data_IF_055925633964
#
_entry.id   IF_055925633964
#
_cell.length_a   1.000
_cell.length_b   1.000
_cell.length_c   1.000
_cell.angle_alpha   90.00
_cell.angle_beta   90.00
_cell.angle_gamma   90.00
#
_symmetry.space_group_name_H-M   'P 1'
#
loop_
_entity.id
_entity.type
_entity.pdbx_description
1 polymer ?
#
# COMPACT_ATOMS: atom_id res chain seq x y z
N UNK A 1 37.66 8.35 -32.94
CA UNK A 1 37.79 9.48 -31.65
C UNK A 1 38.54 8.83 -30.60
N UNK A 2 39.19 9.70 -30.06
CA UNK A 2 39.92 9.61 -28.66
C UNK A 2 39.48 8.06 -27.83
N UNK A 3 40.22 7.44 -27.19
CA UNK A 3 40.07 6.46 -26.09
C UNK A 3 39.08 6.93 -24.77
N UNK A 4 39.80 8.35 -24.43
CA UNK A 4 39.11 8.98 -23.21
C UNK A 4 38.10 9.02 -23.44
N UNK A 5 37.19 9.61 -24.54
CA UNK A 5 35.76 9.82 -24.64
C UNK A 5 34.94 8.57 -24.13
N UNK A 6 35.27 7.32 -24.59
CA UNK A 6 34.72 6.10 -23.98
C UNK A 6 34.40 5.95 -23.12
N UNK A 7 35.87 6.33 -22.04
CA UNK A 7 35.69 5.79 -20.58
C UNK A 7 35.12 6.50 -19.99
N UNK A 8 34.94 7.92 -20.28
CA UNK A 8 33.92 9.16 -19.37
C UNK A 8 32.85 8.76 -19.52
N UNK A 9 32.32 8.14 -20.52
CA UNK A 9 30.93 7.89 -21.13
C UNK A 9 30.68 6.81 -20.36
N UNK A 10 31.60 5.75 -20.20
CA UNK A 10 31.32 4.55 -19.62
C UNK A 10 30.92 4.18 -18.21
N UNK A 11 31.82 5.41 -17.42
CA UNK A 11 31.54 5.60 -16.06
C UNK A 11 30.58 5.84 -15.76
N UNK A 12 30.20 7.39 -16.52
CA UNK A 12 29.15 7.99 -16.48
C UNK A 12 28.04 7.43 -16.57
N UNK A 13 27.71 6.45 -17.13
CA UNK A 13 26.70 5.47 -17.95
C UNK A 13 26.43 4.63 -16.24
N UNK A 14 27.87 3.97 -16.02
CA UNK A 14 27.24 3.03 -14.81
C UNK A 14 26.66 4.04 -13.46
N UNK A 15 27.13 5.07 -13.34
CA UNK A 15 26.91 5.45 -12.27
C UNK A 15 25.10 6.06 -12.45
N UNK A 16 24.93 6.68 -13.56
CA UNK A 16 23.73 6.59 -14.03
C UNK A 16 22.36 5.29 -13.52
N UNK A 17 22.89 4.14 -14.40
CA UNK A 17 22.25 2.79 -14.10
C UNK A 17 22.16 2.99 -12.60
N UNK A 18 23.21 3.08 -11.56
CA UNK A 18 22.88 2.70 -9.89
C UNK A 18 22.08 3.48 -9.77
N UNK A 19 22.02 5.19 -9.64
CA UNK A 19 20.90 6.14 -9.74
C UNK A 19 19.81 6.10 -9.87
N UNK A 20 19.48 5.19 -11.00
CA UNK A 20 18.34 4.88 -11.53
C UNK A 20 17.70 3.80 -10.49
N UNK A 21 18.40 2.40 -10.58
CA UNK A 21 18.05 1.40 -9.79
C UNK A 21 17.67 1.69 -7.95
N UNK A 22 18.69 2.99 -7.42
CA UNK A 22 18.67 3.07 -6.24
C UNK A 22 16.78 4.02 -6.50
N UNK A 23 17.01 4.89 -7.24
CA UNK A 23 15.62 5.42 -7.30
C UNK A 23 14.52 4.53 -7.34
N UNK A 24 14.59 3.57 -8.14
CA UNK A 24 12.89 2.61 -8.47
C UNK A 24 12.94 1.86 -7.28
N UNK A 25 13.55 1.47 -6.59
CA UNK A 25 13.91 0.32 -5.62
C UNK A 25 13.27 1.29 -4.56
N UNK A 26 13.78 2.61 -4.02
CA UNK A 26 13.19 2.96 -3.25
C UNK A 26 11.16 3.56 -3.44
N UNK A 27 11.10 3.59 -4.63
CA UNK A 27 9.90 4.05 -5.08
C UNK A 27 8.75 2.59 -4.60
N UNK A 28 9.35 1.87 -5.20
CA UNK A 28 8.97 0.15 -5.00
C UNK A 28 8.62 -0.01 -3.32
N UNK A 29 9.68 0.05 -2.45
CA UNK A 29 9.55 -0.04 -1.31
C UNK A 29 8.78 1.27 -0.40
N UNK A 30 8.55 1.82 -1.25
CA UNK A 30 7.30 3.20 -0.49
C UNK A 30 5.69 2.87 -0.98
N UNK A 31 5.98 2.15 -2.09
CA UNK A 31 4.42 1.82 -2.58
C UNK A 31 4.23 0.50 -1.65
N UNK A 32 4.86 -0.57 -1.13
CA UNK A 32 4.40 -1.39 0.08
C UNK A 32 3.76 -1.05 1.10
N UNK A 33 4.77 -0.33 1.51
CA UNK A 33 4.12 0.16 2.56
C UNK A 33 2.65 0.81 3.04
N UNK A 34 2.13 1.41 1.77
CA UNK A 34 1.10 1.86 1.35
C UNK A 34 -0.20 0.76 1.58
N UNK A 35 0.29 0.03 1.27
CA UNK A 35 -0.71 -1.55 0.62
C UNK A 35 -0.78 -2.22 2.47
N UNK A 36 0.22 -2.33 2.82
CA UNK A 36 0.04 -3.94 4.34
C UNK A 36 -1.15 -3.42 5.10
N UNK A 37 -1.89 -4.16 5.29
CA UNK A 37 -3.40 -3.99 5.31
C UNK A 37 -3.36 -4.31 7.42
N UNK A 38 -3.91 -3.20 7.45
CA UNK A 38 -4.21 -3.08 9.07
C UNK A 38 -4.94 -4.15 10.14
N UNK A 39 -5.75 -4.87 9.44
CA UNK A 39 -6.78 -5.97 9.77
C UNK A 39 -7.44 -6.78 9.32
N UNK A 40 -7.17 -8.09 9.48
CA UNK A 40 -7.61 -9.34 8.98
C UNK A 40 -8.84 -10.42 9.41
N UNK A 41 -9.73 -10.62 9.56
CA UNK A 41 -10.64 -10.91 10.22
C UNK A 41 -11.87 -12.10 9.71
N UNK A 42 -12.38 -13.01 10.44
CA UNK A 42 -13.15 -13.57 9.73
C UNK A 42 -14.95 -13.39 10.16
N UNK A 43 -15.64 -13.16 9.46
CA UNK A 43 -16.84 -13.14 9.50
C UNK A 43 -18.22 -14.17 9.34
N UNK A 44 -18.96 -14.75 9.87
CA UNK A 44 -19.76 -15.89 9.49
C UNK A 44 -19.11 -16.24 7.82
N UNK A 45 -18.13 -16.94 8.13
CA UNK A 45 -17.25 -18.14 7.25
C UNK A 45 -16.53 -16.99 5.78
N UNK A 46 -16.90 -15.91 6.20
CA UNK A 46 -16.09 -14.60 4.90
C UNK A 46 -15.08 -14.44 5.13
N UNK A 47 -13.27 -13.91 4.59
CA UNK A 47 -12.30 -13.12 5.19
C UNK A 47 -12.77 -12.00 4.31
N UNK A 48 -12.17 -11.36 5.64
CA UNK A 48 -12.52 -9.69 5.24
C UNK A 48 -10.64 -9.06 5.24
N UNK A 49 -10.67 -7.98 5.02
CA UNK A 49 -8.67 -7.04 5.19
C UNK A 49 -9.46 -5.64 4.93
N UNK A 50 -8.99 -5.60 5.73
CA UNK A 50 -9.05 -3.71 6.28
C UNK A 50 -7.93 -3.22 5.40
N UNK A 51 -7.50 -2.36 4.89
CA UNK A 51 -6.32 -1.52 4.44
C UNK A 51 -6.39 0.01 4.87
N UNK A 52 -5.24 0.87 5.28
CA UNK A 52 -6.12 1.71 5.79
C UNK A 52 -4.77 3.02 4.49
N UNK A 53 -5.43 3.61 3.56
CA UNK A 53 -5.07 4.53 2.48
C UNK A 53 -5.36 6.15 3.16
N UNK A 54 -3.50 7.23 2.96
CA UNK A 54 -3.60 8.08 3.36
C UNK A 54 -3.83 8.61 2.05
N UNK A 55 -5.06 9.75 1.95
CA UNK A 55 -6.02 10.13 0.69
C UNK A 55 -5.18 11.47 1.02
N UNK A 56 -4.35 11.77 0.28
CA UNK A 56 -3.26 12.93 -0.27
C UNK A 56 -4.19 13.70 -1.19
N UNK A 57 -5.41 14.58 -0.78
CA UNK A 57 -5.33 15.70 -1.89
C UNK A 57 -4.98 16.91 -1.26
N UNK A 58 -4.62 17.61 -2.27
CA UNK A 58 -3.71 18.87 -2.87
C UNK A 58 -4.18 19.86 -1.69
N UNK A 59 -5.82 20.11 -1.76
CA UNK A 59 -6.56 20.92 -0.86
C UNK A 59 -7.23 20.62 0.18
N UNK A 60 -7.48 19.29 0.78
CA UNK A 60 -7.99 19.24 1.52
C UNK A 60 -7.15 18.39 2.52
N UNK A 61 -7.53 18.57 3.83
CA UNK A 61 -6.79 17.57 4.73
C UNK A 61 -6.65 16.17 4.63
N UNK A 62 -5.12 15.91 4.82
CA UNK A 62 -4.81 14.43 4.68
C UNK A 62 -5.98 13.59 5.83
N UNK A 63 -6.88 13.03 5.09
CA UNK A 63 -7.57 11.84 5.62
C UNK A 63 -7.24 10.78 5.74
N UNK A 64 -7.14 9.81 6.50
CA UNK A 64 -7.28 8.04 6.53
C UNK A 64 -8.50 7.71 6.40
N UNK A 65 -8.53 6.95 5.05
CA UNK A 65 -9.88 6.35 4.73
C UNK A 65 -9.40 4.73 4.56
N UNK A 66 -10.36 4.15 5.09
CA UNK A 66 -10.24 2.86 5.16
C UNK A 66 -10.77 2.05 4.02
N UNK A 67 -10.38 0.82 3.37
CA UNK A 67 -10.80 0.16 2.63
C UNK A 67 -10.72 -1.43 2.94
N UNK A 68 -12.18 -2.34 2.66
CA UNK A 68 -12.61 -3.25 3.35
C UNK A 68 -12.38 -3.42 2.04
N UNK A 69 -11.96 -4.87 1.98
CA UNK A 69 -12.00 -6.14 0.70
C UNK A 69 -12.29 -7.41 1.29
N UNK A 70 -13.05 -8.16 0.05
CA UNK A 70 -12.80 -9.97 0.69
C UNK A 70 -11.56 -10.21 0.23
N UNK A 71 -11.66 -11.50 0.84
CA UNK A 71 -10.61 -12.29 0.51
C UNK A 71 -10.55 -12.66 -1.02
N UNK A 72 -11.25 -12.22 -1.83
CA UNK A 72 -10.65 -12.17 -3.40
C UNK A 72 -9.97 -11.27 -3.76
N UNK A 73 -9.62 -10.23 -2.57
CA UNK A 73 -9.21 -8.96 -3.20
C UNK A 73 -10.14 -7.99 -3.67
N UNK A 74 -11.62 -7.84 -3.96
CA UNK A 74 -12.46 -7.37 -4.49
C UNK A 74 -12.49 -6.34 -3.48
N UNK A 75 -12.93 -4.78 -3.79
CA UNK A 75 -12.77 -4.04 -2.69
C UNK A 75 -14.65 -3.78 -2.65
N UNK A 76 -14.98 -3.85 -1.55
CA UNK A 76 -16.69 -3.89 -0.88
C UNK A 76 -16.88 -2.51 -0.48
N UNK A 77 -15.69 -1.50 -0.15
CA UNK A 77 -15.90 -0.13 -0.13
C UNK A 77 -14.94 0.67 0.38
N UNK A 78 -15.14 1.79 0.39
CA UNK A 78 -14.42 2.53 0.96
C UNK A 78 -15.17 3.69 2.34
N UNK A 79 -14.69 3.72 3.27
CA UNK A 79 -15.01 4.33 4.58
C UNK A 79 -13.67 5.13 5.36
N UNK A 80 -14.81 6.41 6.04
CA UNK A 80 -14.04 7.16 7.18
C UNK A 80 -13.58 6.86 8.01
N UNK A 81 -14.09 5.80 8.86
CA UNK A 81 -14.51 5.51 9.81
C UNK A 81 -14.26 3.89 9.99
N UNK A 82 -13.44 3.14 10.84
CA UNK A 82 -13.86 1.79 11.20
C UNK A 82 -15.32 1.62 11.68
N UNK A 83 -15.68 2.35 11.96
CA UNK A 83 -16.92 2.02 12.69
C UNK A 83 -18.14 1.40 11.26
N UNK A 84 -17.64 2.83 10.32
CA UNK A 84 -18.68 2.62 9.03
C UNK A 84 -18.82 1.22 8.64
N UNK A 85 -17.80 0.08 8.76
CA UNK A 85 -17.35 -0.90 8.37
C UNK A 85 -17.77 -2.02 9.48
N UNK A 86 -18.08 -1.73 10.88
CA UNK A 86 -18.81 -2.42 11.86
C UNK A 86 -20.33 -2.30 11.17
N UNK A 87 -20.82 -1.55 11.13
CA UNK A 87 -22.27 -1.10 10.82
C UNK A 87 -22.66 -1.65 9.80
N UNK A 88 -21.60 -1.85 8.27
CA UNK A 88 -22.16 -2.51 7.19
C UNK A 88 -21.64 -3.86 7.47
N UNK A 89 -21.40 -4.72 8.15
CA UNK A 89 -20.66 -6.02 8.59
C UNK A 89 -21.79 -6.70 10.05
N UNK A 90 -22.90 -5.66 10.22
CA UNK A 90 -23.73 -5.52 11.21
C UNK A 90 -22.97 -6.69 12.18
N UNK A 91 -21.71 -5.82 12.91
CA UNK A 91 -21.38 -6.41 13.66
C UNK A 91 -21.06 -5.13 15.44
N UNK A 92 -21.09 -5.83 16.78
CA UNK A 92 -20.59 -4.78 17.55
C UNK A 92 -19.24 -3.90 17.76
N UNK A 93 -18.45 -5.41 17.45
CA UNK A 93 -16.75 -5.19 17.74
C UNK A 93 -15.98 -6.06 16.27
N UNK A 94 -15.03 -5.60 16.28
CA UNK A 94 -13.69 -6.24 15.60
C UNK A 94 -13.55 -8.12 15.97
N UNK A 95 -13.59 -9.06 15.31
CA UNK A 95 -13.26 -10.12 15.67
C UNK A 95 -11.59 -10.09 16.37
N UNK A 96 -11.67 -10.51 17.70
CA UNK A 96 -9.84 -10.41 17.98
C UNK A 96 -8.92 -11.40 17.28
N UNK A 97 -9.49 -12.42 16.56
CA UNK A 97 -8.95 -13.42 15.50
C UNK A 97 -8.31 -12.76 14.56
N UNK A 98 -7.18 -12.40 14.52
CA UNK A 98 -6.22 -12.27 13.40
C UNK A 98 -6.08 -13.62 12.80
N UNK A 99 -5.86 -13.67 11.85
CA UNK A 99 -6.34 -15.50 10.94
C UNK A 99 -4.84 -15.78 10.36
N UNK A 100 -3.52 -15.06 11.53
CA UNK A 100 -2.13 -15.64 11.27
C UNK A 100 -1.77 -15.62 12.59
N UNK A 101 -2.03 -16.55 13.56
CA UNK A 101 -1.55 -17.30 14.46
C UNK A 101 -1.25 -18.96 13.66
#
# INVERSE_FOLDING_TARGET
MPPFFSGFFTIFFIVFIIVVVVSITNTLKIRKRNHEPIKKFKVNGKSYVIYSKLNYNRYYNNQVRYELRDSDGNVLGSFNSLNDILVLLNLDEFPQEDIFN
#
